data_IF_334311922094
#
_entry.id   IF_334311922094
#
_cell.length_a   1.000
_cell.length_b   1.000
_cell.length_c   1.000
_cell.angle_alpha   90.00
_cell.angle_beta   90.00
_cell.angle_gamma   90.00
#
_symmetry.space_group_name_H-M   'P 1'
#
loop_
_entity.id
_entity.type
_entity.pdbx_description
1 polymer ?
#
# COMPACT_ATOMS: atom_id res chain seq x y z
N UNK A 1 -16.21 -0.52 19.90
CA UNK A 1 -17.67 -0.10 19.06
C UNK A 1 -17.07 1.52 18.67
N UNK A 2 -17.77 2.49 19.24
CA UNK A 2 -17.83 3.68 19.24
C UNK A 2 -16.49 4.46 18.75
N UNK A 3 -15.71 3.92 19.86
CA UNK A 3 -14.19 4.46 19.53
C UNK A 3 -13.86 4.28 18.22
N UNK A 4 -14.11 2.99 17.64
CA UNK A 4 -13.10 2.07 16.29
C UNK A 4 -13.92 3.34 15.08
N UNK A 5 -15.68 2.97 15.40
CA UNK A 5 -16.21 4.04 14.72
C UNK A 5 -15.55 5.21 14.17
N UNK A 6 -15.32 6.34 15.11
CA UNK A 6 -14.69 7.55 15.61
C UNK A 6 -12.94 7.43 14.49
N UNK A 7 -12.54 6.26 14.74
CA UNK A 7 -11.25 6.12 13.76
C UNK A 7 -11.28 5.99 12.29
N UNK A 8 -12.35 4.91 12.41
CA UNK A 8 -12.88 4.80 10.43
C UNK A 8 -13.51 5.55 9.85
N UNK A 9 -14.93 5.97 10.81
CA UNK A 9 -15.85 6.72 9.97
C UNK A 9 -15.47 8.25 9.29
N UNK A 10 -14.34 9.12 9.32
CA UNK A 10 -13.84 10.06 8.76
C UNK A 10 -12.98 9.65 7.73
N UNK A 11 -12.45 8.64 7.98
CA UNK A 11 -11.65 8.24 6.76
C UNK A 11 -12.59 8.02 5.80
N UNK A 12 -13.86 6.87 5.58
CA UNK A 12 -14.58 6.17 4.75
C UNK A 12 -15.39 7.72 4.03
N UNK A 13 -15.85 8.50 5.05
CA UNK A 13 -16.19 9.74 4.64
C UNK A 13 -15.65 10.75 3.88
N UNK A 14 -14.54 10.67 3.32
CA UNK A 14 -13.10 11.54 2.86
C UNK A 14 -13.34 10.69 1.62
N UNK A 15 -13.21 9.49 1.63
CA UNK A 15 -13.85 8.46 0.30
C UNK A 15 -14.60 8.65 -0.40
N UNK A 16 -15.84 8.79 0.52
CA UNK A 16 -17.07 9.28 -0.14
C UNK A 16 -17.35 10.54 -0.70
N UNK A 17 -16.94 11.82 0.02
CA UNK A 17 -16.67 13.38 -0.33
C UNK A 17 -16.02 13.02 -1.89
N UNK A 18 -14.83 11.84 -2.58
CA UNK A 18 -13.89 12.38 -3.55
C UNK A 18 -14.64 11.51 -4.46
N UNK A 19 -15.62 10.29 -4.18
CA UNK A 19 -16.17 9.37 -4.98
C UNK A 19 -17.59 10.73 -5.69
N UNK A 20 -18.03 11.24 -4.73
CA UNK A 20 -19.28 11.70 -5.28
C UNK A 20 -19.08 13.44 -5.59
N UNK A 21 -17.75 13.61 -5.18
CA UNK A 21 -17.44 14.84 -6.07
C UNK A 21 -16.67 14.68 -7.59
N UNK A 22 -16.25 13.61 -7.99
CA UNK A 22 -15.72 13.33 -9.40
C UNK A 22 -17.13 12.72 -9.84
N UNK A 23 -18.23 12.10 -8.89
CA UNK A 23 -18.98 11.66 -9.75
C UNK A 23 -20.29 12.66 -9.85
N UNK A 24 -20.40 13.82 -9.23
CA UNK A 24 -21.48 14.83 -9.89
C UNK A 24 -20.78 15.65 -10.58
N UNK A 25 -19.45 15.68 -10.93
CA UNK A 25 -18.73 16.74 -12.02
C UNK A 25 -18.17 18.09 -11.23
N UNK A 26 -18.08 17.64 -10.08
CA UNK A 26 -17.53 19.06 -9.15
C UNK A 26 -16.24 18.87 -9.38
N UNK A 27 -15.35 17.71 -9.63
CA UNK A 27 -13.86 17.35 -9.69
C UNK A 27 -13.81 16.78 -10.75
N UNK A 28 -12.87 16.76 -12.13
CA UNK A 28 -12.64 16.03 -13.04
C UNK A 28 -11.59 14.88 -12.71
N UNK A 29 -11.40 13.89 -13.27
CA UNK A 29 -10.69 12.75 -13.19
C UNK A 29 -9.36 13.13 -13.07
N UNK A 30 -9.40 14.27 -14.42
CA UNK A 30 -7.62 14.68 -14.40
C UNK A 30 -7.23 15.43 -13.38
N UNK A 31 -8.32 16.64 -13.03
CA UNK A 31 -7.94 17.14 -11.46
C UNK A 31 -7.43 16.38 -10.17
N UNK A 32 -8.24 15.12 -10.23
CA UNK A 32 -8.50 14.20 -9.32
C UNK A 32 -7.00 13.57 -9.55
N UNK A 33 -6.94 13.37 -10.20
CA UNK A 33 -5.41 12.52 -11.21
C UNK A 33 -3.80 13.34 -10.54
N UNK A 34 -4.15 14.55 -10.47
CA UNK A 34 -3.14 16.12 -10.64
C UNK A 34 -2.90 16.42 -8.76
N UNK A 35 -4.25 15.48 -8.65
CA UNK A 35 -3.90 15.92 -7.02
C UNK A 35 -3.17 14.80 -6.51
N UNK A 36 -3.56 13.04 -6.91
CA UNK A 36 -2.68 12.18 -6.51
C UNK A 36 -1.17 12.25 -6.61
N UNK A 37 -0.89 12.87 -7.77
CA UNK A 37 0.53 13.19 -8.07
C UNK A 37 0.64 13.42 -7.18
N UNK A 38 0.17 15.22 -6.84
CA UNK A 38 0.78 16.17 -5.61
C UNK A 38 0.81 14.95 -4.49
N UNK A 39 0.15 14.15 -3.95
CA UNK A 39 0.45 13.61 -2.98
C UNK A 39 1.55 12.17 -3.12
N UNK A 40 1.86 11.65 -4.09
CA UNK A 40 3.03 10.88 -4.17
C UNK A 40 4.41 11.60 -4.55
N UNK A 41 4.44 12.95 -5.20
CA UNK A 41 5.25 13.51 -5.29
C UNK A 41 5.84 14.45 -4.16
N UNK A 42 4.91 14.77 -3.50
CA UNK A 42 5.58 16.09 -2.22
C UNK A 42 4.97 15.76 -1.06
N UNK A 43 3.82 15.00 -0.50
CA UNK A 43 3.04 14.60 0.41
C UNK A 43 3.62 13.84 1.14
N UNK A 44 3.61 12.38 0.41
CA UNK A 44 3.89 11.09 1.19
C UNK A 44 5.80 11.12 1.00
N UNK A 45 6.72 12.07 0.20
CA UNK A 45 8.45 11.83 0.64
C UNK A 45 8.26 13.03 2.11
N UNK A 46 7.23 14.20 1.99
CA UNK A 46 7.51 15.14 3.37
C UNK A 46 7.20 14.40 4.48
N UNK A 47 6.00 13.67 4.53
CA UNK A 47 5.70 12.63 5.39
C UNK A 47 6.56 11.93 6.32
N UNK A 48 7.23 11.13 5.48
CA UNK A 48 8.22 10.06 5.36
C UNK A 48 9.33 10.93 5.97
N UNK A 49 9.93 11.46 5.48
CA UNK A 49 11.07 12.49 6.23
C UNK A 49 11.21 12.51 7.65
N UNK A 50 10.02 13.61 7.98
CA UNK A 50 9.38 13.72 8.98
C UNK A 50 9.57 12.85 9.93
N UNK A 51 8.43 11.79 9.88
CA UNK A 51 8.56 10.30 10.55
C UNK A 51 9.74 9.61 10.74
N UNK A 52 10.64 10.30 9.69
CA UNK A 52 12.46 9.45 10.35
C UNK A 52 12.91 10.36 11.10
N UNK A 53 13.16 11.59 10.51
CA UNK A 53 14.05 12.19 11.37
C UNK A 53 13.34 12.97 12.35
N UNK A 54 12.27 12.89 13.16
CA UNK A 54 11.57 12.60 14.60
C UNK A 54 11.95 11.72 15.19
N UNK A 55 12.86 10.44 15.23
CA UNK A 55 13.58 9.29 15.97
C UNK A 55 14.71 8.96 15.90
N UNK A 56 15.20 8.56 16.78
CA UNK A 56 16.44 8.25 16.73
C UNK A 56 16.30 6.49 15.61
N UNK A 57 17.53 6.75 14.90
CA UNK A 57 17.51 5.57 13.57
C UNK A 57 17.55 4.26 14.12
N UNK A 58 17.85 3.78 15.34
CA UNK A 58 17.48 2.48 16.13
C UNK A 58 16.04 2.53 16.40
N UNK A 59 15.47 3.30 16.41
CA UNK A 59 13.93 3.32 16.12
C UNK A 59 13.15 2.71 15.21
N UNK A 60 13.82 3.69 14.22
CA UNK A 60 13.36 3.35 12.66
C UNK A 60 13.45 2.40 11.64
N UNK A 61 14.70 1.80 12.10
CA UNK A 61 15.09 0.72 11.24
C UNK A 61 15.02 -0.84 11.93
N UNK A 62 13.53 -1.32 12.43
CA UNK A 62 12.88 -2.85 12.75
C UNK A 62 13.62 -3.83 11.98
N UNK A 63 14.52 -4.09 12.42
CA UNK A 63 14.53 -5.81 10.86
C UNK A 63 14.19 -6.63 10.94
N UNK A 64 13.61 -7.18 12.46
CA UNK A 64 12.23 -8.21 12.58
C UNK A 64 10.84 -7.94 12.14
N UNK A 65 10.72 -6.34 12.25
CA UNK A 65 9.70 -5.82 11.19
C UNK A 65 9.63 -6.06 9.29
N UNK A 66 10.87 -5.85 9.11
CA UNK A 66 11.33 -6.15 7.53
C UNK A 66 11.04 -7.38 7.52
N UNK A 67 11.59 -8.59 8.44
CA UNK A 67 11.24 -9.68 8.04
C UNK A 67 10.01 -9.96 8.19
N UNK A 68 9.17 -9.69 9.05
CA UNK A 68 8.15 -10.49 9.56
C UNK A 68 7.11 -9.84 8.53
N UNK A 69 6.93 -8.58 7.99
CA UNK A 69 5.80 -8.19 7.14
C UNK A 69 6.60 -8.05 6.15
N UNK A 70 8.00 -8.65 5.37
CA UNK A 70 8.35 -9.20 4.27
C UNK A 70 7.90 -10.48 4.19
N UNK A 71 7.87 -11.86 5.20
CA UNK A 71 7.75 -12.88 4.73
C UNK A 71 6.45 -13.20 4.64
N UNK A 72 5.69 -12.77 5.74
CA UNK A 72 3.94 -12.73 5.69
C UNK A 72 3.46 -11.98 4.08
N UNK A 73 3.74 -11.30 3.61
CA UNK A 73 3.57 -10.75 2.23
C UNK A 73 3.61 -11.66 1.11
N UNK A 74 5.59 -12.39 1.23
CA UNK A 74 5.99 -13.26 0.29
C UNK A 74 4.87 -14.28 1.04
N UNK A 75 4.67 -15.37 2.02
CA UNK A 75 3.56 -16.63 1.92
C UNK A 75 2.33 -16.54 1.54
N UNK A 76 1.47 -14.85 1.52
CA UNK A 76 0.70 -14.65 1.23
C UNK A 76 0.62 -14.58 -0.87
N UNK A 77 1.45 -14.08 -0.90
CA UNK A 77 1.63 -13.71 -2.34
C UNK A 77 1.69 -15.32 -3.18
N UNK A 78 2.52 -16.44 -2.43
CA UNK A 78 2.97 -17.35 -2.81
C UNK A 78 1.36 -18.19 -2.96
N UNK A 79 0.58 -18.16 -1.37
CA UNK A 79 -0.45 -18.56 -1.88
C UNK A 79 -1.36 -18.40 -2.42
N UNK A 80 -1.64 -16.99 -2.62
CA UNK A 80 -2.72 -16.26 -3.77
C UNK A 80 -2.04 -16.63 -5.40
N UNK A 81 -1.03 -17.12 -5.47
CA UNK A 81 -0.52 -17.48 -6.81
C UNK A 81 -0.51 -19.02 -7.11
N UNK A 82 -0.21 -19.79 -5.89
CA UNK A 82 -0.25 -21.25 -6.73
C UNK A 82 -1.80 -21.12 -6.67
N UNK A 83 -2.49 -20.75 -5.88
CA UNK A 83 -4.01 -21.15 -6.14
C UNK A 83 -4.96 -20.41 -7.29
N UNK A 84 -4.29 -19.64 -7.66
CA UNK A 84 -4.63 -19.27 -9.44
C UNK A 84 -4.54 -19.91 -9.93
N UNK A 85 -2.61 -20.46 -10.24
CA UNK A 85 -1.79 -21.44 -11.31
C UNK A 85 -2.57 -23.01 -10.69
N UNK A 86 -2.45 -23.26 -9.78
CA UNK A 86 -2.80 -24.68 -9.68
C UNK A 86 -4.32 -25.02 -9.52
N UNK A 87 -5.21 -24.47 -8.80
CA UNK A 87 -6.75 -24.45 -8.75
C UNK A 87 -7.42 -23.90 -10.02
N UNK A 88 -7.57 -22.82 -10.63
CA UNK A 88 -7.87 -21.77 -11.23
C UNK A 88 -7.41 -22.00 -12.76
N UNK A 89 -6.61 -22.33 -13.02
CA UNK A 89 -5.56 -22.69 -13.80
C UNK A 89 -5.61 -21.49 -14.83
N UNK A 90 -5.44 -20.62 -14.00
CA UNK A 90 -5.00 -18.71 -14.75
C UNK A 90 -3.16 -18.88 -15.26
N UNK A 91 -3.15 -18.07 -16.07
CA UNK A 91 -1.81 -17.75 -16.80
C UNK A 91 -1.04 -17.52 -15.80
N UNK A 92 0.38 -17.44 -16.13
CA UNK A 92 1.19 -17.32 -15.52
C UNK A 92 1.41 -15.91 -14.91
N UNK A 93 1.15 -15.00 -15.77
CA UNK A 93 0.55 -13.52 -15.70
C UNK A 93 -0.64 -12.93 -14.84
N UNK A 94 -1.89 -14.05 -14.57
CA UNK A 94 -2.86 -13.64 -14.09
C UNK A 94 -2.69 -14.28 -12.69
N UNK A 95 -1.50 -15.35 -12.35
CA UNK A 95 -1.29 -15.84 -11.48
C UNK A 95 -0.63 -14.94 -10.43
N UNK A 96 0.21 -14.25 -11.42
CA UNK A 96 1.43 -13.09 -10.42
C UNK A 96 0.78 -12.06 -10.37
N UNK A 97 -0.43 -11.46 -11.21
CA UNK A 97 -1.42 -10.36 -10.43
C UNK A 97 -2.53 -11.04 -9.53
N UNK A 98 -3.00 -11.29 -9.31
CA UNK A 98 -3.33 -12.34 -7.80
C UNK A 98 -2.89 -12.73 -6.94
N UNK A 99 -1.28 -13.26 -6.74
CA UNK A 99 -0.42 -12.58 -5.83
C UNK A 99 -0.23 -11.57 -5.36
N UNK A 100 -0.13 -10.65 -6.42
CA UNK A 100 0.15 -9.25 -6.06
C UNK A 100 -1.21 -8.41 -5.36
N UNK A 101 -2.34 -8.25 -6.07
CA UNK A 101 -3.22 -8.19 -5.32
C UNK A 101 -3.47 -8.16 -3.77
N UNK A 102 -3.22 -9.56 -3.46
CA UNK A 102 -3.34 -10.24 -2.34
C UNK A 102 -2.15 -9.73 -0.88
N UNK A 103 -1.23 -9.59 -1.80
CA UNK A 103 -0.09 -9.09 -0.80
C UNK A 103 0.56 -7.76 -0.85
N UNK A 104 0.01 -6.78 -1.31
CA UNK A 104 0.52 -5.95 -1.34
C UNK A 104 -0.54 -4.38 -0.90
N UNK A 105 -0.17 -3.73 -0.41
CA UNK A 105 -1.22 -3.10 0.50
C UNK A 105 -1.43 -1.16 -0.40
N UNK A 106 -2.27 -0.33 -0.23
CA UNK A 106 -2.12 0.54 -0.16
C UNK A 106 -1.68 2.17 1.04
N UNK A 107 -0.43 1.41 1.18
CA UNK A 107 0.24 1.44 2.13
C UNK A 107 -0.12 3.45 2.42
N UNK A 108 -0.09 3.98 1.43
CA UNK A 108 0.62 5.35 1.59
C UNK A 108 -0.74 6.41 1.29
N UNK A 109 -2.09 5.32 0.51
CA UNK A 109 -3.31 6.36 0.41
C UNK A 109 -4.53 5.95 1.51
N UNK A 110 -4.18 4.84 1.79
CA UNK A 110 -5.48 3.99 2.97
C UNK A 110 -4.29 4.05 4.39
N UNK A 111 -3.86 2.92 4.31
CA UNK A 111 -3.15 2.41 5.32
C UNK A 111 -2.58 3.04 6.10
N UNK A 112 -2.03 4.20 5.47
CA UNK A 112 -1.09 5.46 7.07
C UNK A 112 -2.59 6.27 7.51
N UNK A 113 -3.33 6.96 6.73
CA UNK A 113 -4.14 7.34 7.51
C UNK A 113 -5.47 6.52 8.59
N UNK A 114 -5.48 5.45 8.18
CA UNK A 114 -5.59 4.15 8.99
C UNK A 114 -5.10 4.23 10.53
N UNK A 115 -3.73 4.00 10.01
CA UNK A 115 -2.78 3.59 11.31
C UNK A 115 -2.18 4.70 11.83
N UNK A 116 -2.39 6.13 11.22
CA UNK A 116 -1.92 7.51 12.05
C UNK A 116 -3.29 7.82 12.84
N UNK A 117 -4.53 7.51 12.62
CA UNK A 117 -5.42 7.75 13.48
C UNK A 117 -5.69 6.72 14.70
N UNK A 118 -5.43 5.26 14.52
CA UNK A 118 -5.57 4.40 15.45
C UNK A 118 -4.43 4.23 16.87
N UNK A 119 -3.22 4.72 15.90
CA UNK A 119 -1.80 4.28 16.49
C UNK A 119 -0.72 5.39 16.87
N UNK A 120 -1.05 6.35 15.80
CA UNK A 120 -0.54 7.52 16.12
C UNK A 120 1.25 7.70 15.19
N UNK A 121 2.34 7.95 16.02
CA UNK A 121 3.16 8.58 14.87
C UNK A 121 4.27 6.74 14.64
N UNK A 122 4.04 5.97 15.22
CA UNK A 122 4.77 4.64 14.51
C UNK A 122 3.67 4.20 12.61
N UNK A 123 3.27 5.02 12.41
CA UNK A 123 2.41 4.98 10.97
C UNK A 123 3.41 5.31 10.48
N UNK A 124 4.49 6.31 10.32
CA UNK A 124 5.57 6.87 9.28
C UNK A 124 6.10 5.80 9.48
N UNK A 125 7.12 5.34 10.40
CA UNK A 125 7.91 4.36 9.92
C UNK A 125 6.96 2.82 9.61
N UNK A 126 6.34 2.51 9.89
CA UNK A 126 5.67 1.26 9.12
C UNK A 126 5.26 1.65 7.76
N UNK A 127 4.64 2.97 7.39
CA UNK A 127 4.74 2.99 5.70
C UNK A 127 6.27 3.37 5.73
N UNK A 128 7.16 3.96 6.14
CA UNK A 128 8.06 3.89 5.21
C UNK A 128 8.98 2.31 5.36
N UNK A 129 9.06 1.31 5.77
CA UNK A 129 9.64 0.07 6.05
C UNK A 129 8.37 -0.89 5.11
N UNK A 130 7.00 -0.97 5.01
CA UNK A 130 6.04 -1.52 4.59
C UNK A 130 6.54 -1.17 3.29
N UNK A 131 6.66 0.38 2.40
CA UNK A 131 6.78 0.77 1.11
C UNK A 131 8.64 0.16 0.70
N UNK A 132 9.75 -0.12 1.41
CA UNK A 132 10.42 -0.74 0.95
C UNK A 132 9.95 -1.71 0.76
N UNK A 133 9.73 -2.80 1.59
CA UNK A 133 9.11 -4.35 0.94
C UNK A 133 8.06 -4.12 -0.32
N UNK A 134 7.26 -3.23 -0.05
CA UNK A 134 6.38 -3.51 -1.38
C UNK A 134 7.25 -3.04 -2.42
N UNK A 135 8.02 -2.17 -2.45
CA UNK A 135 8.39 -1.51 -4.03
C UNK A 135 9.50 -1.91 -4.42
N UNK A 136 11.04 -2.76 -3.29
CA UNK A 136 12.03 -3.58 -3.48
C UNK A 136 11.57 -4.55 -3.65
N UNK A 137 10.59 -5.48 -2.99
CA UNK A 137 10.38 -6.77 -2.99
C UNK A 137 9.22 -7.54 -3.84
N UNK A 138 7.94 -7.02 -3.71
CA UNK A 138 7.00 -7.92 -3.62
C UNK A 138 6.58 -7.33 -5.63
N UNK A 139 6.69 -5.71 -5.47
CA UNK A 139 6.16 -5.41 -7.01
C UNK A 139 7.08 -6.24 -8.10
N UNK A 140 8.31 -5.92 -7.78
CA UNK A 140 9.27 -6.45 -8.87
C UNK A 140 9.41 -8.13 -9.18
N UNK A 141 9.00 -8.82 -7.82
CA UNK A 141 8.65 -10.42 -7.96
C UNK A 141 7.50 -10.77 -8.67
N UNK A 142 6.25 -9.86 -8.63
CA UNK A 142 5.58 -10.51 -9.34
C UNK A 142 5.11 -9.62 -10.56
N UNK A 143 5.82 -8.46 -11.07
CA UNK A 143 6.33 -8.29 -12.48
C UNK A 143 7.54 -8.84 -13.43
N UNK A 144 8.15 -9.70 -12.44
CA UNK A 144 8.70 -10.41 -13.12
C UNK A 144 8.04 -12.11 -13.14
N UNK A 145 7.37 -12.14 -12.76
CA UNK A 145 6.75 -13.64 -12.97
C UNK A 145 5.70 -13.08 -14.31
N UNK A 146 4.97 -12.00 -14.38
CA UNK A 146 3.98 -11.69 -14.72
C UNK A 146 4.51 -11.77 -16.05
N UNK A 147 6.28 -11.16 -16.11
CA UNK A 147 6.42 -10.80 -17.67
C UNK A 147 7.12 -12.12 -18.43
N UNK A 148 7.53 -13.15 -17.47
CA UNK A 148 7.63 -14.19 -17.57
C UNK A 148 6.57 -15.41 -18.48
N UNK A 149 5.16 -14.89 -18.16
CA UNK A 149 4.34 -15.26 -18.36
C UNK A 149 4.00 -15.03 -19.87
N UNK A 150 4.83 -14.22 -20.17
CA UNK A 150 4.38 -13.15 -21.69
C UNK A 150 5.07 -13.58 -22.93
N UNK A 151 4.83 -14.65 -23.61
CA UNK A 151 5.81 -15.28 -24.46
C UNK A 151 6.43 -14.35 -25.51
N UNK A 152 6.31 -13.30 -25.29
CA UNK A 152 6.93 -12.45 -26.12
C UNK A 152 8.10 -11.60 -25.68
N UNK A 153 9.17 -12.26 -26.47
CA UNK A 153 10.73 -11.85 -26.27
C UNK A 153 11.28 -10.82 -25.90
N UNK A 154 10.46 -10.08 -24.83
CA UNK A 154 11.45 -8.91 -23.90
C UNK A 154 12.03 -9.44 -22.90
N UNK A 155 12.80 -10.04 -22.80
CA UNK A 155 13.73 -10.85 -21.80
C UNK A 155 13.40 -10.28 -20.44
N UNK A 156 13.47 -11.13 -19.45
CA UNK A 156 13.70 -10.17 -17.97
C UNK A 156 14.00 -9.64 -17.59
N UNK A 157 15.30 -9.38 -18.38
CA UNK A 157 16.55 -8.61 -17.82
C UNK A 157 16.12 -6.83 -18.18
N UNK A 158 14.95 -6.86 -19.44
CA UNK A 158 14.59 -5.61 -19.52
C UNK A 158 13.11 -5.25 -18.77
N UNK A 159 12.29 -6.12 -17.84
CA UNK A 159 11.79 -5.87 -17.08
C UNK A 159 12.60 -5.49 -15.93
N UNK A 160 13.38 -6.61 -15.31
CA UNK A 160 14.60 -5.95 -14.47
C UNK A 160 15.04 -4.71 -13.92
N UNK A 161 15.39 -4.25 -15.44
CA UNK A 161 16.01 -2.73 -15.64
C UNK A 161 15.02 -1.99 -15.75
N UNK A 162 13.68 -1.80 -16.37
CA UNK A 162 12.53 -1.32 -15.92
C UNK A 162 12.16 -0.70 -14.64
N UNK A 163 12.00 -1.83 -13.86
CA UNK A 163 11.55 -1.92 -12.65
C UNK A 163 12.62 -0.84 -11.65
N UNK A 164 14.15 -0.87 -11.78
CA UNK A 164 15.31 -1.17 -11.20
C UNK A 164 15.35 0.54 -11.61
N UNK A 165 15.19 1.18 -12.71
CA UNK A 165 14.96 2.50 -13.10
C UNK A 165 13.71 3.31 -12.68
N UNK A 166 12.65 2.51 -12.16
CA UNK A 166 11.36 3.29 -11.61
C UNK A 166 12.01 3.78 -10.15
N UNK A 167 12.06 2.33 -9.75
CA UNK A 167 12.51 2.04 -7.81
C UNK A 167 13.51 3.51 -7.81
N UNK A 168 14.94 3.75 -8.36
CA UNK A 168 15.27 4.93 -8.04
C UNK A 168 14.94 6.61 -8.01
N UNK A 169 13.69 6.08 -9.33
CA UNK A 169 13.12 7.12 -9.57
C UNK A 169 12.33 7.47 -8.61
N UNK A 170 11.14 6.43 -8.03
CA UNK A 170 10.17 6.65 -7.01
C UNK A 170 10.60 7.81 -6.12
N UNK A 171 9.56 8.91 -6.25
CA UNK A 171 9.88 10.15 -4.63
C UNK A 171 9.94 9.48 -3.49
N UNK A 172 8.70 8.76 -2.72
CA UNK A 172 8.72 8.00 -1.47
C UNK A 172 10.09 7.32 -1.07
N UNK A 173 10.66 6.49 -1.91
CA UNK A 173 11.50 5.99 -1.99
C UNK A 173 13.07 6.48 -1.79
N UNK A 174 13.35 7.66 -2.92
CA UNK A 174 14.53 8.84 -2.80
C UNK A 174 14.08 9.18 -1.52
N UNK A 175 13.35 9.83 -0.79
CA UNK A 175 13.05 10.30 0.27
C UNK A 175 13.42 9.84 1.69
N UNK A 176 12.89 8.36 1.65
CA UNK A 176 13.27 7.17 2.75
C UNK A 176 14.83 7.30 2.76
N UNK A 177 15.59 7.26 1.44
CA UNK A 177 17.18 6.98 1.21
C UNK A 177 17.85 8.34 2.12
N UNK A 178 17.17 9.27 1.17
CA UNK A 178 17.45 10.73 1.71
C UNK A 178 16.99 10.75 3.50
N UNK A 179 16.04 10.79 3.97
CA UNK A 179 15.93 10.73 5.43
C UNK A 179 17.09 9.65 6.30
N UNK A 180 17.03 8.60 6.03
CA UNK A 180 17.81 7.49 5.93
C UNK A 180 19.39 8.02 6.26
N UNK A 181 19.89 8.67 5.05
CA UNK A 181 21.60 9.48 5.26
C UNK A 181 21.55 10.35 5.74
N UNK A 182 20.22 11.74 6.08
CA UNK A 182 20.31 12.62 6.75
C UNK A 182 20.48 12.45 8.34
N UNK A 183 19.85 11.04 8.20
CA UNK A 183 19.70 10.54 10.24
C UNK A 183 20.88 10.14 10.55
N UNK A 184 21.86 9.52 9.41
CA UNK A 184 23.09 8.51 9.30
C UNK A 184 24.07 9.78 9.74
N UNK A 185 24.15 10.73 8.95
CA UNK A 185 24.98 11.84 8.85
C UNK A 185 24.50 12.47 9.95
N UNK A 186 23.73 13.25 11.01
CA UNK A 186 23.21 13.53 11.68
C UNK A 186 22.75 14.88 11.56
N UNK A 187 22.34 15.24 10.46
CA UNK A 187 22.26 16.33 9.08
C UNK A 187 20.63 16.65 9.74
N UNK A 188 20.50 17.55 10.40
CA UNK A 188 18.85 18.63 11.16
C UNK A 188 18.59 19.56 9.76
N UNK A 189 17.49 19.26 9.05
CA UNK A 189 17.13 20.44 8.49
C UNK A 189 16.84 21.63 9.22
N UNK A 190 17.38 23.19 8.75
CA UNK A 190 16.41 24.28 9.03
C UNK A 190 15.46 23.95 9.72
N UNK A 191 14.89 24.39 11.14
CA UNK A 191 13.36 25.08 11.65
C UNK A 191 12.31 25.42 10.23
N UNK A 192 12.66 26.17 9.48
CA UNK A 192 12.06 26.71 8.48
C UNK A 192 11.30 25.63 6.99
N UNK A 193 12.73 24.87 6.80
CA UNK A 193 12.60 23.74 5.88
C UNK A 193 11.55 22.62 6.87
N UNK A 194 12.00 22.22 8.21
CA UNK A 194 10.81 20.95 8.77
C UNK A 194 9.56 21.96 8.81
N UNK A 195 9.16 22.92 8.92
CA UNK A 195 7.71 23.70 8.77
C UNK A 195 7.33 23.25 7.55
N UNK A 196 7.88 23.23 6.08
CA UNK A 196 7.30 23.09 4.71
C UNK A 196 7.19 21.57 4.85
N UNK A 197 7.79 20.94 5.44
CA UNK A 197 7.60 19.11 5.92
C UNK A 197 6.29 19.01 6.50
N UNK A 198 6.38 19.78 7.39
CA UNK A 198 5.37 19.52 8.28
C UNK A 198 4.01 19.81 7.77
N UNK A 199 3.80 20.61 7.10
CA UNK A 199 2.67 21.32 6.25
C UNK A 199 2.28 20.82 5.46
N UNK A 200 3.56 19.46 4.45
CA UNK A 200 2.96 19.10 3.23
C UNK A 200 3.04 17.61 3.61
N UNK A 201 3.54 17.04 4.88
CA UNK A 201 3.40 15.68 5.32
C UNK A 201 1.69 15.86 5.89
N UNK A 202 1.01 17.11 6.48
CA UNK A 202 -0.05 16.78 6.87
C UNK A 202 -1.24 16.98 5.90
N UNK A 203 -1.01 17.50 4.76
CA UNK A 203 -1.58 17.36 3.70
C UNK A 203 -1.90 15.87 3.11
N UNK A 204 -1.15 15.08 2.95
CA UNK A 204 -0.55 13.40 2.68
C UNK A 204 -2.13 12.45 2.89
N UNK A 205 -2.34 12.83 4.33
CA UNK A 205 -3.93 11.68 4.67
C UNK A 205 -5.31 12.31 3.70
N UNK A 206 -5.44 13.35 4.22
CA UNK A 206 -7.14 13.94 3.85
C UNK A 206 -6.91 13.76 2.20
N UNK A 207 -5.98 14.38 1.25
CA UNK A 207 -6.01 14.57 0.07
C UNK A 207 -5.92 12.95 -0.33
N UNK A 208 -5.35 12.16 0.04
CA UNK A 208 -4.96 10.69 -0.48
C UNK A 208 -6.48 10.39 -0.26
N UNK A 209 -7.13 9.99 0.76
CA UNK A 209 -8.81 9.43 1.14
C UNK A 209 -9.00 9.81 0.20
N UNK A 210 -9.10 12.08 -0.54
CA UNK A 210 -10.09 12.07 -1.36
C UNK A 210 -10.02 11.58 -3.02
N UNK A 211 -8.84 11.33 -3.25
CA UNK A 211 -8.81 10.94 -4.28
C UNK A 211 -8.56 9.38 -4.75
N UNK A 212 -8.63 8.58 -3.80
CA UNK A 212 -9.06 6.99 -3.55
C UNK A 212 -10.92 7.71 -3.77
N UNK A 213 -10.91 8.18 -3.69
CA UNK A 213 -12.89 8.24 -3.65
C UNK A 213 -12.96 8.49 -5.34
N UNK A 214 -12.21 9.67 -5.57
CA UNK A 214 -12.34 10.00 -6.65
C UNK A 214 -12.04 8.88 -7.96
N UNK A 215 -10.70 8.27 -7.58
CA UNK A 215 -10.45 7.35 -8.89
C UNK A 215 -11.29 6.28 -8.66
N UNK A 216 -12.16 5.65 -7.88
CA UNK A 216 -13.43 4.84 -7.61
C UNK A 216 -14.17 4.99 -8.32
N UNK A 217 -14.58 6.51 -8.82
CA UNK A 217 -15.80 6.76 -9.48
C UNK A 217 -15.49 6.36 -10.96
N UNK A 218 -14.49 6.52 -11.09
CA UNK A 218 -13.98 6.39 -12.44
C UNK A 218 -13.71 4.95 -13.23
N UNK A 219 -14.05 3.70 -12.58
CA UNK A 219 -13.18 2.89 -12.45
C UNK A 219 -14.97 1.29 -13.04
N UNK A 220 -14.60 0.65 -13.98
CA UNK A 220 -15.29 -0.32 -14.44
C UNK A 220 -14.84 -1.59 -14.22
N UNK A 221 -15.66 -1.59 -13.36
CA UNK A 221 -15.36 -3.65 -12.62
C UNK A 221 -15.86 -4.18 -13.67
N UNK A 222 -15.07 -5.32 -13.91
CA UNK A 222 -15.11 -6.55 -14.56
C UNK A 222 -14.40 -7.69 -14.17
N UNK A 223 -15.13 -9.09 -15.11
CA UNK A 223 -14.54 -10.13 -13.89
C UNK A 223 -15.59 -10.87 -13.36
N UNK A 224 -15.30 -12.27 -13.22
CA UNK A 224 -16.22 -13.06 -12.36
C UNK A 224 -16.10 -12.65 -11.26
N UNK A 225 -17.20 -13.06 -10.40
CA UNK A 225 -17.54 -13.54 -9.10
C UNK A 225 -16.19 -13.75 -7.74
N UNK A 226 -16.10 -15.00 -8.12
CA UNK A 226 -14.90 -15.88 -7.96
C UNK A 226 -13.67 -15.27 -7.98
N UNK A 227 -13.64 -14.32 -8.87
CA UNK A 227 -12.10 -13.93 -9.35
C UNK A 227 -11.79 -12.76 -8.13
N UNK A 228 -12.61 -11.54 -8.15
CA UNK A 228 -12.87 -10.43 -7.38
C UNK A 228 -12.93 -11.34 -5.76
N UNK A 229 -13.36 -12.04 -5.28
CA UNK A 229 -13.23 -12.52 -3.96
C UNK A 229 -12.39 -13.13 -3.77
N UNK A 230 -11.68 -14.05 -4.21
CA UNK A 230 -10.60 -14.48 -4.01
C UNK A 230 -9.33 -13.75 -3.52
N UNK A 231 -9.26 -12.52 -3.93
CA UNK A 231 -8.25 -11.45 -3.59
C UNK A 231 -8.90 -10.97 -2.75
N UNK A 232 -10.28 -10.52 -3.20
CA UNK A 232 -10.49 -9.49 -1.76
C UNK A 232 -10.17 -10.01 -0.14
N UNK A 233 -10.76 -11.69 0.05
CA UNK A 233 -10.43 -12.59 1.21
C UNK A 233 -9.17 -12.54 1.56
N UNK A 234 -8.21 -13.06 0.13
CA UNK A 234 -6.77 -13.13 0.58
C UNK A 234 -6.04 -11.86 1.23
N UNK A 235 -6.45 -10.66 0.56
CA UNK A 235 -5.83 -9.29 0.97
C UNK A 235 -6.42 -8.64 2.10
N UNK A 236 -7.79 -8.64 2.38
CA UNK A 236 -8.31 -8.00 3.56
C UNK A 236 -8.20 -9.31 4.73
N UNK A 237 -8.02 -10.68 4.88
CA UNK A 237 -8.37 -11.57 5.52
C UNK A 237 -6.73 -11.59 5.52
N UNK A 238 -6.39 -12.78 4.78
CA UNK A 238 -5.13 -13.70 4.64
C UNK A 238 -4.07 -12.67 4.97
N UNK A 239 -3.81 -11.92 4.31
CA UNK A 239 -2.22 -10.79 4.55
C UNK A 239 -2.45 -10.60 5.69
N UNK A 240 -3.44 -10.12 6.59
CA UNK A 240 -3.06 -9.40 8.14
C UNK A 240 -2.67 -10.69 8.98
N UNK A 241 -3.53 -11.52 8.52
CA UNK A 241 -3.82 -13.03 9.56
C UNK A 241 -2.15 -13.53 9.68
N UNK A 242 -1.67 -13.15 8.33
CA UNK A 242 0.31 -13.87 7.90
C UNK A 242 1.30 -13.23 8.40
N UNK A 243 0.86 -12.08 8.07
CA UNK A 243 1.57 -11.13 9.10
C UNK A 243 1.91 -11.07 10.89
N UNK A 244 0.87 -11.08 10.80
CA UNK A 244 0.27 -11.10 12.07
C UNK A 244 0.80 -12.27 12.94
N UNK A 245 0.55 -13.26 12.16
CA UNK A 245 1.44 -14.60 12.55
C UNK A 245 3.35 -14.76 12.34
N UNK A 246 3.37 -14.24 11.62
CA UNK A 246 5.03 -13.99 11.15
C UNK A 246 5.68 -12.96 12.49
N UNK A 247 5.02 -11.81 13.06
CA UNK A 247 5.27 -11.03 13.97
C UNK A 247 4.76 -11.71 15.75
N UNK A 248 4.63 -12.49 15.67
CA UNK A 248 4.24 -13.62 16.59
C UNK A 248 5.41 -14.48 17.03
N UNK A 249 5.77 -14.80 15.78
CA UNK A 249 6.57 -15.94 15.64
C UNK A 249 8.25 -15.54 15.84
N UNK A 250 8.27 -14.05 15.62
CA UNK A 250 9.32 -13.42 15.09
C UNK A 250 9.68 -12.27 16.88
N UNK A 251 10.84 -12.18 17.15
CA UNK A 251 11.01 -11.03 18.51
C UNK A 251 11.24 -10.09 18.03
N UNK A 252 9.68 -9.59 17.67
CA UNK A 252 9.89 -8.29 17.82
C UNK A 252 10.06 -7.38 19.05
N UNK A 253 10.61 -5.97 18.21
CA UNK A 253 11.39 -5.05 19.60
C UNK A 253 9.84 -3.94 20.03
N UNK A 254 9.35 -4.11 18.77
CA UNK A 254 8.05 -2.93 19.32
C UNK A 254 6.68 -3.31 18.74
N UNK A 255 5.80 -3.66 19.87
CA UNK A 255 4.53 -4.19 19.76
C UNK A 255 3.69 -3.30 18.76
N UNK A 256 4.02 -1.84 19.43
CA UNK A 256 3.09 -1.17 18.18
C UNK A 256 3.34 -0.94 16.96
N UNK A 257 4.40 -0.76 16.80
CA UNK A 257 5.05 -0.82 15.61
C UNK A 257 4.47 -2.33 14.48
N UNK A 258 4.36 -3.70 15.43
CA UNK A 258 4.09 -4.97 14.58
C UNK A 258 2.25 -4.18 14.88
N UNK A 259 1.86 -3.80 15.77
CA UNK A 259 -0.03 -3.95 15.19
C UNK A 259 0.40 -2.83 14.14
N UNK A 260 0.67 -1.61 13.82
CA UNK A 260 1.12 -0.77 12.57
C UNK A 260 1.01 -1.49 11.35
N UNK A 261 2.23 -2.23 11.51
CA UNK A 261 2.35 -3.70 10.22
C UNK A 261 1.19 -4.12 10.13
N UNK A 262 0.95 -4.90 10.74
CA UNK A 262 -0.68 -5.79 10.79
C UNK A 262 -2.07 -4.83 10.59
N UNK A 263 -1.79 -3.68 10.90
CA UNK A 263 -3.29 -2.96 10.20
C UNK A 263 -2.69 -2.54 8.54
N UNK A 264 -1.12 -2.24 8.33
CA UNK A 264 -0.87 -1.81 7.04
C UNK A 264 -1.24 -3.04 6.36
N UNK A 265 -0.91 -4.27 6.69
CA UNK A 265 -2.08 -5.50 5.64
C UNK A 265 -3.08 -5.53 5.82
N UNK A 266 -3.82 -5.03 6.74
CA UNK A 266 -5.15 -5.03 6.64
C UNK A 266 -6.11 -4.01 5.41
N UNK A 267 -5.53 -2.76 4.97
CA UNK A 267 -6.01 -2.08 4.04
C UNK A 267 -6.01 -3.01 2.54
N UNK A 268 -6.91 -2.11 2.00
CA UNK A 268 -6.70 -2.88 0.28
C UNK A 268 -5.56 -2.78 -0.24
N UNK A 269 -5.52 -3.78 -1.53
CA UNK A 269 -4.29 -3.36 -2.03
C UNK A 269 -3.96 -2.17 -3.29
N UNK A 270 -3.29 -1.93 -3.83
CA UNK A 270 -2.49 -0.32 -3.69
C UNK A 270 -3.62 -0.04 -5.43
N UNK A 271 -3.72 1.21 -5.06
CA UNK A 271 -4.49 1.80 -6.17
C UNK A 271 -4.21 1.67 -7.80
N UNK A 272 -2.79 1.39 -8.18
CA UNK A 272 -2.45 1.22 -9.26
C UNK A 272 -2.64 -0.09 -10.13
N UNK A 273 -2.85 -0.92 -9.36
CA UNK A 273 -2.95 -2.88 -9.54
C UNK A 273 -3.74 -2.73 -10.46
N UNK A 274 -4.90 -1.63 -10.95
CA UNK A 274 -5.52 -2.03 -12.51
C UNK A 274 -4.50 -1.63 -13.64
N UNK A 275 -3.99 -0.60 -12.96
CA UNK A 275 -2.84 -0.24 -14.45
C UNK A 275 -2.29 -1.40 -14.66
N UNK A 276 -1.43 -1.69 -13.39
CA UNK A 276 -0.62 -3.38 -13.79
C UNK A 276 -0.74 -4.23 -14.35
N UNK A 277 -2.50 -4.65 -14.47
CA UNK A 277 -3.24 -5.37 -14.72
C UNK A 277 -3.26 -4.93 -16.35
N UNK A 278 -3.71 -4.06 -16.48
CA UNK A 278 -3.71 -3.78 -17.96
C UNK A 278 -2.97 -3.94 -18.65
N UNK A 279 -1.32 -4.17 -18.68
CA UNK A 279 -0.87 -4.37 -19.52
C UNK A 279 -0.15 -6.48 -19.85
N UNK A 280 -1.42 -6.95 -19.06
CA UNK A 280 -1.68 -8.42 -18.96
C UNK A 280 -2.73 -8.33 -19.90
N UNK A 281 -3.92 -7.33 -20.14
CA UNK A 281 -5.07 -7.34 -20.38
C UNK A 281 -6.18 -8.15 -18.46
N UNK A 282 -5.14 -7.61 -17.67
CA UNK A 282 -6.43 -7.84 -16.50
C UNK A 282 -6.81 -6.34 -15.78
N UNK A 283 -6.94 -5.43 -16.56
CA UNK A 283 -7.71 -4.05 -15.97
C UNK A 283 -8.88 -4.22 -15.34
N UNK A 284 -9.85 -4.49 -16.12
CA UNK A 284 -11.23 -4.65 -15.47
C UNK A 284 -11.33 -5.83 -14.26
N UNK A 285 -10.44 -6.97 -14.27
CA UNK A 285 -10.49 -7.98 -13.38
C UNK A 285 -9.28 -7.01 -11.99
N UNK A 286 -8.77 -6.38 -12.15
CA UNK A 286 -7.77 -5.65 -11.25
C UNK A 286 -8.59 -4.93 -10.60
N UNK A 287 -9.08 -4.08 -11.42
CA UNK A 287 -10.10 -2.43 -11.06
C UNK A 287 -11.39 -3.19 -10.40
N UNK A 288 -12.40 -4.41 -10.36
CA UNK A 288 -13.15 -5.14 -10.04
C UNK A 288 -12.74 -5.31 -8.35
N UNK A 289 -11.27 -5.98 -8.14
CA UNK A 289 -10.73 -6.50 -6.93
C UNK A 289 -10.71 -5.27 -5.98
N UNK A 290 -10.12 -4.57 -6.51
CA UNK A 290 -9.45 -3.20 -5.75
C UNK A 290 -10.99 -2.74 -5.54
N UNK A 291 -11.91 -1.95 -5.75
CA UNK A 291 -13.26 -1.97 -5.76
C UNK A 291 -13.72 -2.42 -4.53
N UNK A 292 -14.27 -3.73 -4.64
CA UNK A 292 -14.57 -4.69 -3.69
C UNK A 292 -13.82 -4.38 -2.35
N UNK A 293 -12.45 -4.76 -2.42
CA UNK A 293 -11.67 -4.68 -1.19
C UNK A 293 -11.46 -3.44 -0.80
N UNK A 294 -11.44 -2.04 -1.45
CA UNK A 294 -11.72 -0.77 -0.78
C UNK A 294 -12.97 -0.56 -0.06
N UNK A 295 -14.03 -1.17 -0.67
CA UNK A 295 -15.34 -0.79 0.19
C UNK A 295 -15.43 -1.82 1.31
N UNK A 296 -15.00 -3.25 1.50
CA UNK A 296 -15.32 -4.12 2.37
C UNK A 296 -13.76 -3.83 3.41
N UNK A 297 -12.95 -3.04 3.12
CA UNK A 297 -11.87 -3.14 4.31
C UNK A 297 -12.36 -2.01 5.44
N UNK A 298 -13.20 -1.52 5.12
CA UNK A 298 -13.99 -1.12 6.22
C UNK A 298 -14.46 -2.15 7.86
N UNK A 299 -14.32 -3.32 7.13
CA UNK A 299 -15.15 -3.96 8.20
C UNK A 299 -13.98 -4.66 8.61
N UNK A 300 -13.12 -5.20 7.52
CA UNK A 300 -11.49 -5.73 8.15
C UNK A 300 -10.93 -5.10 9.23
N UNK A 301 -10.70 -3.66 8.31
CA UNK A 301 -9.85 -2.93 8.93
C UNK A 301 -10.45 -2.50 10.38
N UNK A 302 -11.61 -2.52 10.61
CA UNK A 302 -12.05 -2.25 12.39
C UNK A 302 -12.22 -3.71 12.81
N UNK A 303 -12.79 -4.26 12.12
CA UNK A 303 -11.99 -5.67 13.34
C UNK A 303 -10.56 -6.09 13.39
N UNK A 304 -9.53 -5.90 12.50
CA UNK A 304 -7.98 -5.72 12.85
C UNK A 304 -7.47 -4.56 13.60
N UNK A 305 -8.22 -3.49 14.19
CA UNK A 305 -8.07 -2.14 15.55
C UNK A 305 -8.29 -3.00 15.86
N UNK A 306 -9.94 -3.36 16.31
CA UNK A 306 -10.11 -4.30 17.99
C UNK A 306 -9.43 -5.22 17.97
N UNK A 307 -8.74 -5.75 17.19
CA UNK A 307 -8.05 -7.32 17.42
C UNK A 307 -6.32 -6.86 18.20
N UNK A 308 -5.34 -5.67 17.55
CA UNK A 308 -4.77 -5.05 17.80
C UNK A 308 -4.41 -3.84 19.37
N UNK A 309 -6.02 -4.02 19.51
CA UNK A 309 -6.11 -2.50 21.24
C UNK A 309 -6.63 -3.48 22.10
#
# INVERSE_FOLDING_TARGET
MLAILGITAPIFILIAIGFFACRSGLISRDQAAGMGRFVITFALPALVIRALLERPLAEVFDWYYVLAYGLGSLLVFGLGYAFARLVRKDSLSGSAMVGLGVSVSNSGFIAYPIVAMALGSPAGVALALGMIIENVLMIPLALTLAELGRQSGGGVGKALRGTARSLIRHPVLVAITAALLMAILELHPPPVAMRVIDMLATAAAPVALFVIGASLSGMKPGGLVMDVSQVAVGKLILHPLMVLLCFTLLPVSNPVLASAGVLMAAAPMMSIYPILGARYGLEGRCAAGLVVATVLSFLSVSMFIWAVN
#
